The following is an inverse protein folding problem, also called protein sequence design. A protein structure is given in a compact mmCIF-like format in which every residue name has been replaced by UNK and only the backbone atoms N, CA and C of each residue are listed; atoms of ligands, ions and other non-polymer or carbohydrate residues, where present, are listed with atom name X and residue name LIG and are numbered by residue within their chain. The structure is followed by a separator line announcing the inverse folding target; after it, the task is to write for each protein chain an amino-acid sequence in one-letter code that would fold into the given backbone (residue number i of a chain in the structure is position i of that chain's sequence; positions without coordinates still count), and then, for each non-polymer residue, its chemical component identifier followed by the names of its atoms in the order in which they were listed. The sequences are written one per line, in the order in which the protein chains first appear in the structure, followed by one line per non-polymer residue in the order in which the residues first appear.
data_IF_137523000735
#
_entry.id   IF_137523000735
#
_cell.length_a   1.000
_cell.length_b   1.000
_cell.length_c   1.000
_cell.angle_alpha   90.00
_cell.angle_beta   90.00
_cell.angle_gamma   90.00
#
_symmetry.space_group_name_H-M   'P 1'
#
loop_
_entity.id
_entity.type
_entity.pdbx_description
1 polymer ?
#
# COMPACT_ATOMS: atom_id res chain seq x y z
N UNK A 1 54.29 -8.38 28.69
CA UNK A 1 54.33 -8.95 27.43
C UNK A 1 53.12 -9.21 26.47
N UNK A 2 52.39 -7.98 26.50
CA UNK A 2 51.14 -8.10 25.52
C UNK A 2 51.51 -8.64 24.00
N UNK A 3 50.75 -9.62 23.81
CA UNK A 3 50.40 -10.63 22.16
C UNK A 3 49.50 -9.55 21.89
N UNK A 4 50.16 -8.49 21.02
CA UNK A 4 49.15 -7.97 20.01
C UNK A 4 48.79 -9.13 18.69
N UNK A 5 47.30 -9.25 18.69
CA UNK A 5 47.35 -9.98 17.83
C UNK A 5 47.26 -9.55 16.54
N UNK A 6 48.08 -10.18 15.40
CA UNK A 6 48.19 -9.64 14.07
C UNK A 6 47.09 -9.78 13.91
N UNK A 7 47.05 -8.69 12.53
CA UNK A 7 45.73 -8.57 11.85
C UNK A 7 45.98 -8.73 10.78
N UNK A 8 45.03 -10.14 10.87
CA UNK A 8 44.75 -10.74 9.27
C UNK A 8 43.78 -10.40 8.28
N UNK A 9 44.30 -9.83 7.48
CA UNK A 9 43.48 -9.22 6.41
C UNK A 9 42.56 -10.06 5.81
N UNK A 10 41.65 -10.03 5.87
CA UNK A 10 40.31 -11.06 5.47
C UNK A 10 40.75 -11.25 3.82
N UNK A 11 40.69 -12.35 3.66
CA UNK A 11 40.93 -13.27 2.13
C UNK A 11 39.69 -12.67 1.62
N UNK A 12 39.93 -12.09 0.21
CA UNK A 12 39.17 -12.24 -0.38
C UNK A 12 38.14 -13.27 -1.05
N UNK A 13 36.88 -13.44 -0.35
CA UNK A 13 36.02 -14.71 -0.86
C UNK A 13 35.77 -14.98 -2.07
N UNK A 14 36.25 -15.88 -2.79
CA UNK A 14 36.27 -16.67 -4.44
C UNK A 14 35.46 -16.74 -4.58
N UNK A 15 34.23 -15.75 -5.27
CA UNK A 15 33.23 -16.05 -5.77
C UNK A 15 31.65 -15.73 -4.18
N UNK A 16 30.78 -14.81 -4.39
CA UNK A 16 29.52 -14.59 -3.58
C UNK A 16 28.94 -16.33 -3.91
N UNK A 17 28.16 -16.63 -2.96
CA UNK A 17 27.71 -17.74 -3.18
C UNK A 17 26.45 -17.25 -3.97
N UNK A 18 25.70 -18.05 -4.49
CA UNK A 18 24.21 -18.07 -5.53
C UNK A 18 23.78 -16.81 -5.64
N UNK A 19 23.43 -16.17 -6.49
CA UNK A 19 22.31 -15.07 -6.56
C UNK A 19 21.88 -14.48 -5.44
N UNK A 20 22.59 -13.10 -4.58
CA UNK A 20 21.74 -12.80 -3.63
C UNK A 20 21.03 -11.80 -4.23
N UNK A 21 19.59 -11.65 -4.25
CA UNK A 21 18.87 -10.98 -4.58
C UNK A 21 18.75 -9.63 -3.40
N UNK A 22 18.49 -8.48 -3.73
CA UNK A 22 18.87 -6.80 -2.93
C UNK A 22 17.50 -6.73 -3.75
N UNK A 23 16.06 -6.71 -2.61
CA UNK A 23 14.86 -5.98 -3.54
C UNK A 23 15.33 -4.82 -2.59
N UNK A 24 14.89 -3.57 -3.19
CA UNK A 24 15.13 -2.06 -2.64
C UNK A 24 13.92 -1.37 -2.79
N UNK A 25 13.32 -1.21 -1.31
CA UNK A 25 11.35 -0.96 -1.19
C UNK A 25 11.26 0.14 -0.59
N UNK A 26 12.27 1.54 -1.56
CA UNK A 26 11.68 2.96 -0.72
C UNK A 26 10.09 3.43 -0.67
N UNK A 27 10.14 4.48 0.23
CA UNK A 27 8.97 5.02 -0.29
C UNK A 27 8.60 5.81 -1.62
N UNK A 28 7.60 5.64 -2.41
CA UNK A 28 7.15 6.57 -3.71
C UNK A 28 7.07 7.92 -3.38
N UNK A 29 7.74 8.67 -2.67
CA UNK A 29 7.87 10.42 -2.10
C UNK A 29 9.22 10.57 -3.05
N UNK A 30 9.36 12.05 -3.12
CA UNK A 30 10.55 12.60 -3.77
C UNK A 30 12.05 12.14 -2.76
N UNK A 31 11.75 11.58 -1.65
CA UNK A 31 12.97 11.72 -0.85
C UNK A 31 12.89 9.91 -0.93
N UNK A 32 11.99 9.36 -0.88
CA UNK A 32 12.46 7.63 -1.16
C UNK A 32 13.34 7.61 -2.58
N UNK A 33 12.45 8.06 -3.35
CA UNK A 33 13.31 8.17 -5.18
C UNK A 33 14.49 8.50 -4.86
N UNK A 34 15.02 9.44 -3.83
CA UNK A 34 16.38 10.05 -3.67
C UNK A 34 17.29 8.74 -2.95
N UNK A 35 16.14 8.22 -2.27
CA UNK A 35 17.80 7.33 -1.52
C UNK A 35 17.47 6.23 -2.25
N UNK A 36 17.07 5.47 -2.84
CA UNK A 36 16.96 4.73 -3.87
C UNK A 36 17.78 4.97 -4.80
N UNK A 37 17.95 5.76 -6.03
CA UNK A 37 18.84 6.24 -7.07
C UNK A 37 20.11 6.02 -6.30
N UNK A 38 20.74 6.38 -4.86
CA UNK A 38 22.07 6.69 -3.88
C UNK A 38 21.85 4.86 -3.93
N UNK A 39 21.25 4.70 -3.14
CA UNK A 39 21.29 2.78 -2.42
C UNK A 39 21.80 1.98 -4.20
N UNK A 40 21.59 1.92 -5.04
CA UNK A 40 21.14 2.03 -6.30
C UNK A 40 22.72 1.46 -7.04
N UNK A 41 22.98 2.99 -6.76
CA UNK A 41 24.58 3.04 -7.77
C UNK A 41 25.20 2.80 -6.61
N UNK A 42 25.33 2.73 -5.23
CA UNK A 42 26.40 2.04 -4.12
C UNK A 42 26.59 0.46 -4.46
N UNK A 43 25.16 -0.47 -4.25
CA UNK A 43 25.02 -1.63 -4.74
C UNK A 43 25.36 -2.23 -5.78
N UNK A 44 25.18 -1.50 -7.22
CA UNK A 44 25.91 -1.62 -8.61
C UNK A 44 27.37 -1.25 -8.58
N UNK A 45 28.07 -0.82 -7.36
CA UNK A 45 29.39 -0.49 -7.25
C UNK A 45 30.07 -1.61 -6.57
N UNK A 46 29.19 -2.15 -5.35
CA UNK A 46 29.80 -3.70 -4.88
C UNK A 46 29.37 -4.69 -5.57
N UNK A 47 28.43 -5.00 -6.26
CA UNK A 47 27.84 -6.49 -6.41
C UNK A 47 27.98 -6.45 -8.19
N UNK A 48 28.77 -5.28 -9.08
CA UNK A 48 28.07 -5.09 -10.01
C UNK A 48 26.55 -5.73 -11.07
N UNK A 49 25.65 -5.56 -10.32
CA UNK A 49 24.61 -6.41 -10.72
C UNK A 49 23.44 -5.08 -9.72
N UNK A 50 22.06 -4.55 -10.62
CA UNK A 50 21.70 -3.92 -9.81
C UNK A 50 20.51 -4.60 -9.19
N UNK A 51 19.99 -3.64 -7.90
CA UNK A 51 19.04 -4.36 -7.17
C UNK A 51 17.73 -4.40 -7.72
N UNK A 52 16.84 -5.37 -7.83
CA UNK A 52 15.46 -5.45 -7.76
C UNK A 52 15.13 -4.16 -7.19
N UNK A 53 14.30 -3.57 -7.44
CA UNK A 53 13.15 -1.95 -7.04
C UNK A 53 11.48 -2.67 -6.98
N UNK A 54 11.56 -2.38 -6.16
CA UNK A 54 9.67 -2.60 -6.04
C UNK A 54 9.25 -0.92 -5.37
N UNK A 55 8.57 -0.65 -5.84
CA UNK A 55 7.58 0.39 -6.10
C UNK A 55 6.14 0.26 -5.37
N UNK A 56 6.23 1.28 -4.08
CA UNK A 56 4.47 0.86 -3.54
C UNK A 56 3.87 1.50 -4.31
N UNK A 57 2.35 0.56 -4.31
CA UNK A 57 1.17 1.18 -5.31
C UNK A 57 0.76 2.65 -4.27
N UNK A 58 0.81 2.63 -2.73
CA UNK A 58 1.04 3.89 -2.22
C UNK A 58 1.75 4.89 -1.88
N UNK A 59 1.69 5.29 -1.06
CA UNK A 59 3.38 5.97 -0.31
C UNK A 59 4.48 5.10 0.26
N UNK A 60 3.98 4.01 0.78
CA UNK A 60 5.05 3.50 1.59
C UNK A 60 4.62 1.35 1.58
N UNK A 61 5.56 0.54 1.41
CA UNK A 61 4.96 -0.95 1.69
C UNK A 61 3.81 -1.35 2.73
N UNK A 62 4.02 -0.33 4.01
CA UNK A 62 3.31 -0.22 5.10
C UNK A 62 1.96 -0.02 4.63
N UNK A 63 1.52 0.99 4.01
CA UNK A 63 0.81 1.37 3.34
C UNK A 63 -0.17 0.37 2.54
N UNK A 64 0.90 0.04 1.78
CA UNK A 64 0.27 -0.96 0.56
C UNK A 64 -0.70 -2.25 1.09
N UNK A 65 0.27 -2.38 2.92
CA UNK A 65 -0.25 -3.85 3.51
C UNK A 65 -1.63 -3.57 4.08
N UNK A 66 -1.43 -2.43 4.73
CA UNK A 66 -3.21 -1.68 4.91
C UNK A 66 -4.08 -1.90 3.79
N UNK A 67 -3.98 -1.60 2.72
CA UNK A 67 -4.54 -1.63 1.05
C UNK A 67 -5.41 -2.71 1.18
N UNK A 68 -4.27 -3.70 1.20
CA UNK A 68 -4.21 -4.98 0.82
C UNK A 68 -5.18 -5.97 1.72
N UNK A 69 -5.06 -5.88 3.39
CA UNK A 69 -6.23 -6.10 4.23
C UNK A 69 -7.36 -5.24 4.13
N UNK A 70 -7.64 -4.25 3.65
CA UNK A 70 -9.31 -2.93 3.75
C UNK A 70 -9.75 -4.08 2.59
N UNK A 71 -9.25 -4.46 1.09
CA UNK A 71 -9.36 -4.31 0.09
C UNK A 71 -9.59 -6.44 0.48
N UNK A 72 -9.10 -6.50 1.38
CA UNK A 72 -8.89 -8.02 1.11
C UNK A 72 -8.68 -9.52 0.29
N UNK A 73 -7.30 -8.24 -0.80
CA UNK A 73 -6.72 -9.32 -1.59
C UNK A 73 -5.27 -8.78 -1.68
N UNK A 74 -4.61 -10.13 -1.80
CA UNK A 74 -3.37 -10.03 -1.82
C UNK A 74 -2.44 -9.15 -2.72
N UNK A 75 -3.12 -9.00 -3.77
CA UNK A 75 -2.17 -7.87 -4.48
C UNK A 75 -2.88 -6.80 -4.85
N UNK A 76 -2.06 -5.44 -4.52
CA UNK A 76 -2.59 -4.00 -4.76
C UNK A 76 -1.80 -3.61 -6.26
N UNK A 77 -2.97 -3.39 -6.83
CA UNK A 77 -2.39 -2.45 -8.34
C UNK A 77 -3.75 -1.81 -8.40
N UNK A 78 -3.56 -0.94 -9.57
CA UNK A 78 -4.90 -0.30 -10.07
C UNK A 78 -5.75 -0.83 -10.47
N UNK A 79 -5.69 -1.73 -11.14
CA UNK A 79 -7.19 -2.66 -11.53
C UNK A 79 -7.76 -3.16 -10.46
N UNK A 80 -7.51 -4.08 -8.99
CA UNK A 80 -7.61 -4.65 -8.21
C UNK A 80 -7.90 -3.75 -7.80
N UNK A 81 -8.01 -1.97 -7.13
CA UNK A 81 -8.52 -1.04 -6.57
C UNK A 81 -9.42 -0.30 -7.39
N UNK A 82 -9.89 -0.57 -8.79
CA UNK A 82 -10.72 -0.04 -9.35
C UNK A 82 -11.93 -1.34 -9.18
N UNK A 83 -11.90 -2.27 -9.28
CA UNK A 83 -12.56 -3.38 -9.18
C UNK A 83 -13.40 -3.48 -7.36
N UNK A 84 -12.52 -2.97 -6.48
CA UNK A 84 -12.88 -2.93 -5.51
C UNK A 84 -13.92 -1.38 -4.93
N UNK A 85 -13.21 -0.60 -5.84
CA UNK A 85 -13.92 0.48 -5.86
C UNK A 85 -15.77 0.59 -6.42
N UNK A 86 -15.51 0.10 -7.45
CA UNK A 86 -16.83 -0.30 -8.28
C UNK A 86 -17.59 -1.06 -7.68
N UNK A 87 -17.17 -2.14 -7.10
CA UNK A 87 -18.62 -3.07 -6.81
C UNK A 87 -18.29 -2.66 -5.37
N UNK A 88 -18.24 -1.65 -4.33
CA UNK A 88 -18.34 -0.60 -3.53
C UNK A 88 -19.46 0.25 -3.53
N UNK A 89 -18.93 1.02 -4.72
CA UNK A 89 -19.86 1.89 -5.02
C UNK A 89 -21.47 1.33 -5.98
N UNK A 90 -21.52 -0.26 -6.18
CA UNK A 90 -23.00 -0.63 -6.88
C UNK A 90 -23.75 -1.22 -5.53
N UNK A 91 -22.89 -1.60 -4.47
CA UNK A 91 -23.15 -2.30 -3.46
C UNK A 91 -24.10 -0.99 -2.50
N UNK A 92 -23.48 0.08 -2.63
CA UNK A 92 -23.87 1.66 -1.72
C UNK A 92 -25.08 2.26 -2.64
N UNK A 93 -25.34 1.87 -3.53
CA UNK A 93 -26.16 2.29 -4.89
C UNK A 93 -27.38 1.27 -4.95
N UNK A 94 -27.08 0.19 -4.89
CA UNK A 94 -28.26 -0.97 -4.79
C UNK A 94 -29.19 -0.82 -3.19
N UNK A 95 -30.52 -1.00 -3.83
CA UNK A 95 -31.66 -1.55 -2.73
C UNK A 95 -31.31 -2.71 -1.69
N UNK A 96 -31.16 -3.23 -2.44
CA UNK A 96 -30.92 -4.95 -2.14
C UNK A 96 -30.15 -5.20 -0.97
N UNK A 97 -28.69 -4.30 -1.01
CA UNK A 97 -28.00 -4.62 -0.17
C UNK A 97 -28.27 -3.74 1.48
N UNK A 98 -27.75 -4.42 2.41
CA UNK A 98 -28.39 -4.18 3.43
C UNK A 98 -27.35 -3.05 4.32
N UNK A 99 -27.83 -2.12 4.79
CA UNK A 99 -27.88 -0.93 5.45
C UNK A 99 -26.48 -1.54 6.46
N UNK A 100 -26.18 -2.32 7.47
CA UNK A 100 -25.23 -2.76 7.98
C UNK A 100 -23.94 -3.07 7.12
N UNK A 101 -23.67 -3.51 6.01
CA UNK A 101 -23.15 -3.77 4.67
C UNK A 101 -22.58 -3.03 4.10
N UNK A 102 -23.63 -1.59 3.62
CA UNK A 102 -23.18 -0.58 3.05
C UNK A 102 -22.40 0.30 3.84
N UNK A 103 -22.61 0.55 5.50
CA UNK A 103 -21.60 1.05 6.57
C UNK A 103 -20.14 0.73 6.84
N UNK A 104 -20.00 -0.93 6.51
CA UNK A 104 -18.89 -1.27 6.34
C UNK A 104 -18.32 -0.72 5.19
N UNK A 105 -18.69 -1.00 4.17
CA UNK A 105 -18.43 -0.95 3.08
C UNK A 105 -17.92 1.30 2.70
N UNK A 106 -18.56 1.76 3.58
CA UNK A 106 -17.99 3.06 3.55
C UNK A 106 -17.14 2.96 4.74
N UNK A 107 -16.76 2.56 5.63
CA UNK A 107 -15.86 2.28 6.77
C UNK A 107 -14.34 2.13 6.20
N UNK A 108 -14.57 1.04 5.11
CA UNK A 108 -13.67 0.79 3.98
C UNK A 108 -13.03 1.54 3.10
N UNK A 109 -14.27 2.82 2.72
CA UNK A 109 -13.70 3.66 1.99
C UNK A 109 -13.20 4.62 2.43
N UNK A 110 -13.49 4.93 3.83
CA UNK A 110 -12.62 6.23 4.39
C UNK A 110 -11.48 5.73 4.82
N UNK A 111 -11.24 4.15 5.03
CA UNK A 111 -10.48 4.29 5.56
C UNK A 111 -8.93 4.27 3.86
N UNK A 112 -9.52 3.96 3.34
CA UNK A 112 -8.57 3.84 1.95
C UNK A 112 -8.46 5.28 1.27
N UNK A 113 -9.44 6.26 1.57
CA UNK A 113 -9.19 7.55 1.29
C UNK A 113 -7.74 8.05 2.15
N UNK A 114 -7.70 7.58 3.91
CA UNK A 114 -6.90 8.54 4.52
C UNK A 114 -5.47 7.74 4.31
N UNK A 115 -5.37 6.15 3.73
CA UNK A 115 -4.13 5.86 2.96
C UNK A 115 -3.52 6.47 1.75
N UNK A 116 -4.47 6.31 0.71
CA UNK A 116 -4.28 6.71 -0.24
C UNK A 116 -5.40 7.83 -0.95
N UNK A 117 -5.47 8.81 -0.92
CA UNK A 117 -6.55 9.92 -1.19
C UNK A 117 -7.57 9.73 -2.38
N UNK A 118 -8.63 9.92 -2.66
CA UNK A 118 -9.17 9.79 -3.66
C UNK A 118 -9.80 11.04 -4.88
N UNK A 119 -9.33 10.91 -5.94
CA UNK A 119 -9.77 12.57 -6.34
C UNK A 119 -11.24 12.81 -5.84
N UNK A 120 -11.48 14.44 -6.66
CA UNK A 120 -12.70 15.22 -5.80
C UNK A 120 -13.65 14.96 -6.41
N UNK A 121 -14.13 13.95 -7.70
CA UNK A 121 -14.90 13.40 -8.40
C UNK A 121 -15.52 12.49 -7.26
N UNK A 122 -14.46 11.26 -6.91
CA UNK A 122 -14.66 10.02 -6.26
C UNK A 122 -15.29 10.55 -4.57
N UNK A 123 -14.99 11.55 -4.14
CA UNK A 123 -14.85 12.30 -3.02
C UNK A 123 -16.50 12.88 -3.42
N UNK A 124 -16.87 13.79 -3.95
CA UNK A 124 -18.40 14.01 -4.51
C UNK A 124 -19.46 12.76 -4.20
N UNK A 125 -19.03 12.03 -4.69
CA UNK A 125 -20.14 10.57 -4.68
C UNK A 125 -19.90 10.01 -3.52
N UNK A 126 -18.92 9.66 -2.91
CA UNK A 126 -19.13 9.17 -1.58
C UNK A 126 -19.88 9.60 -0.41
N UNK A 127 -19.94 11.10 -0.39
CA UNK A 127 -20.83 12.47 0.22
C UNK A 127 -21.92 11.95 0.11
N UNK A 128 -22.08 12.35 -1.36
CA UNK A 128 -23.76 11.92 -1.32
C UNK A 128 -24.11 10.66 -1.16
N UNK A 129 -23.58 9.59 -1.24
CA UNK A 129 -23.81 8.17 -0.91
C UNK A 129 -24.16 7.65 0.55
N UNK A 130 -23.57 8.76 1.41
CA UNK A 130 -22.90 8.86 2.90
C UNK A 130 -24.46 9.58 3.31
N UNK A 131 -24.83 10.58 3.14
CA UNK A 131 -25.86 11.36 2.85
C UNK A 131 -27.17 10.64 2.93
N UNK A 132 -27.57 10.28 1.98
CA UNK A 132 -28.46 8.79 1.37
C UNK A 132 -28.57 8.08 2.53
N UNK A 133 -27.30 7.34 3.15
CA UNK A 133 -27.45 6.26 3.67
C UNK A 133 -27.86 7.07 5.51
N UNK A 134 -27.98 7.98 5.79
CA UNK A 134 -28.24 8.59 6.79
C UNK A 134 -29.50 8.82 6.41
N UNK A 135 -30.08 9.67 5.54
CA UNK A 135 -31.17 9.62 5.39
C UNK A 135 -32.26 8.15 5.90
N UNK A 136 -31.65 7.04 4.90
CA UNK A 136 -32.17 5.88 5.00
C UNK A 136 -32.31 5.27 5.90
N UNK A 137 -31.28 5.33 7.45
CA UNK A 137 -31.03 5.23 8.58
C UNK A 137 -32.56 6.00 9.74
N UNK A 138 -32.67 6.98 9.68
CA UNK A 138 -33.43 7.51 10.44
C UNK A 138 -34.74 7.44 10.02
N UNK A 139 -35.43 6.52 9.11
CA UNK A 139 -36.68 6.33 8.91
C UNK A 139 -36.93 4.90 9.45
N UNK A 140 -35.96 4.45 9.59
CA UNK A 140 -35.93 2.79 10.68
C UNK A 140 -36.28 3.42 12.16
N UNK A 141 -36.16 3.95 12.38
CA UNK A 141 -36.21 4.72 13.90
C UNK A 141 -37.45 5.42 14.21
N UNK A 142 -38.44 5.23 13.56
CA UNK A 142 -39.96 6.14 13.67
C UNK A 142 -41.25 5.40 13.83
N UNK A 143 -40.80 3.75 13.66
CA UNK A 143 -41.86 3.00 13.80
C UNK A 143 -42.22 2.60 15.05
N UNK A 144 -42.55 2.58 16.45
CA UNK A 144 -43.11 2.78 17.59
C UNK A 144 -44.95 2.59 17.54
#
# INVERSE_FOLDING_TARGET
MEKTREYRKPKPINKPQESFNIILAFDNDIKGKGYKEKCEGILYALTQQFPTIYTPFSKDCNDDLKLAHIIENKAINIDTMAEFLESSLEKLNSNDTPIQEKENIMDKLEQIDSIKPFNERLKGILENAKENLQAQSCIKGRGR
#
